data_IF_900928554774
#
_entry.id   IF_900928554774
#
_cell.length_a   1.000
_cell.length_b   1.000
_cell.length_c   1.000
_cell.angle_alpha   90.00
_cell.angle_beta   90.00
_cell.angle_gamma   90.00
#
_symmetry.space_group_name_H-M   'P 1'
#
loop_
_entity.id
_entity.type
_entity.pdbx_description
1 polymer ?
#
# COMPACT_ATOMS: atom_id res chain seq x y z
N UNK A 1 11.88 10.45 19.54
CA UNK A 1 10.90 9.93 18.52
C UNK A 1 9.74 9.79 18.27
N UNK A 2 8.61 9.98 18.15
CA UNK A 2 7.58 10.08 18.41
C UNK A 2 6.46 8.71 18.78
N UNK A 3 6.25 8.56 19.85
CA UNK A 3 5.64 6.42 19.70
C UNK A 3 3.89 6.93 18.53
N UNK A 4 3.72 7.74 17.93
CA UNK A 4 2.63 7.87 16.74
C UNK A 4 3.07 7.25 15.60
N UNK A 5 1.77 6.07 15.04
CA UNK A 5 2.19 5.41 13.96
C UNK A 5 3.20 4.52 14.17
N UNK A 6 3.31 3.40 15.09
CA UNK A 6 4.18 2.46 14.66
C UNK A 6 3.92 1.26 13.83
N UNK A 7 2.87 0.98 13.69
CA UNK A 7 2.30 0.51 12.72
C UNK A 7 2.74 0.73 11.34
N UNK A 8 3.38 1.88 11.28
CA UNK A 8 4.40 1.92 9.93
C UNK A 8 5.15 1.10 9.35
N UNK A 9 5.98 0.21 10.44
CA UNK A 9 7.01 -0.68 10.38
C UNK A 9 6.49 -2.05 10.08
N UNK A 10 5.22 -2.50 10.49
CA UNK A 10 4.94 -3.54 9.75
C UNK A 10 4.25 -3.48 8.20
N UNK A 11 3.70 -2.62 8.20
CA UNK A 11 3.50 -2.16 6.34
C UNK A 11 4.23 -1.92 5.48
N UNK A 12 5.85 -1.03 6.12
CA UNK A 12 6.85 -1.31 5.35
C UNK A 12 7.32 -2.36 5.23
N UNK A 13 7.39 -3.32 6.07
CA UNK A 13 8.06 -4.66 5.90
C UNK A 13 7.26 -5.85 4.43
N UNK A 14 5.88 -5.53 5.03
CA UNK A 14 4.89 -6.06 4.04
C UNK A 14 4.95 -5.85 2.74
N UNK A 15 4.98 -4.66 2.40
CA UNK A 15 5.58 -3.98 1.60
C UNK A 15 7.11 -4.39 0.42
N UNK A 16 7.64 -5.97 1.15
CA UNK A 16 9.25 -5.55 0.92
C UNK A 16 9.24 -6.56 -0.31
N UNK A 17 7.56 -7.22 -0.73
CA UNK A 17 7.61 -8.74 -1.34
C UNK A 17 6.74 -8.22 -2.73
N UNK A 18 6.01 -6.68 -2.64
CA UNK A 18 4.79 -6.58 -3.64
C UNK A 18 4.39 -5.40 -2.74
N UNK A 19 3.48 -4.45 -3.75
CA UNK A 19 2.58 -3.09 -3.33
C UNK A 19 1.60 -3.74 -2.64
N UNK A 20 1.03 -3.03 -1.67
CA UNK A 20 -0.33 -3.24 -1.10
C UNK A 20 -1.56 -2.27 -1.45
N UNK A 21 -2.39 -2.71 -1.56
CA UNK A 21 -3.72 -1.95 -1.95
C UNK A 21 -4.17 -1.03 -0.01
N UNK A 22 -4.58 0.00 -0.55
CA UNK A 22 -4.85 0.79 0.71
C UNK A 22 -6.13 0.33 1.91
N UNK A 23 -7.04 -0.47 1.12
CA UNK A 23 -7.81 -1.74 1.44
C UNK A 23 -7.94 -2.67 2.52
N UNK A 24 -6.37 -3.20 1.80
CA UNK A 24 -5.64 -4.39 2.82
C UNK A 24 -5.13 -3.84 3.95
N UNK A 25 -4.11 -2.62 3.73
CA UNK A 25 -3.67 -2.20 5.21
C UNK A 25 -4.41 -2.63 6.60
N UNK A 26 -5.50 -2.24 6.40
CA UNK A 26 -6.07 -2.60 7.89
C UNK A 26 -6.27 -4.09 8.25
N UNK A 27 -6.41 -4.50 7.32
CA UNK A 27 -6.51 -6.43 7.65
C UNK A 27 -5.24 -6.54 8.03
N UNK A 28 -3.95 -6.40 7.32
CA UNK A 28 -2.67 -6.45 7.58
C UNK A 28 -2.38 -6.37 9.29
N UNK A 29 -3.02 -4.96 9.40
CA UNK A 29 -2.43 -4.41 11.04
C UNK A 29 -3.48 -5.43 11.54
N UNK A 30 -4.70 -5.51 11.68
CA UNK A 30 -5.22 -6.61 12.85
C UNK A 30 -4.82 -7.45 13.50
N UNK A 31 -3.70 -8.07 12.76
CA UNK A 31 -2.86 -8.84 13.33
C UNK A 31 -2.45 -8.50 14.58
N UNK A 32 -1.85 -7.07 13.90
CA UNK A 32 -0.85 -6.76 15.10
C UNK A 32 -1.11 -5.73 15.92
N UNK A 33 -2.19 -5.14 16.23
CA UNK A 33 -2.81 -3.97 16.76
C UNK A 33 -4.16 -4.38 17.27
N UNK A 34 -4.83 -4.07 18.32
CA UNK A 34 -6.10 -3.98 18.75
C UNK A 34 -6.71 -2.80 17.89
N UNK A 35 -6.61 -1.92 17.92
CA UNK A 35 -7.10 -0.36 17.53
C UNK A 35 -6.43 0.41 16.12
N UNK A 36 -6.65 -0.73 15.28
CA UNK A 36 -6.29 -0.39 13.53
C UNK A 36 -6.83 1.30 13.13
N UNK A 37 -5.96 2.27 12.62
CA UNK A 37 -6.59 2.94 11.78
C UNK A 37 -7.63 2.43 11.06
N UNK A 38 -8.48 4.21 10.20
CA UNK A 38 -9.29 3.46 8.71
C UNK A 38 -7.68 3.86 7.59
N UNK A 39 -8.35 2.69 6.43
CA UNK A 39 -7.36 3.02 5.12
C UNK A 39 -6.91 4.32 4.83
N UNK A 40 -8.37 5.09 4.88
CA UNK A 40 -8.26 6.37 4.67
C UNK A 40 -6.95 7.36 5.88
N UNK A 41 -6.98 6.93 7.19
CA UNK A 41 -6.48 7.77 7.91
C UNK A 41 -4.93 6.65 7.82
N UNK A 42 -4.67 5.92 7.64
CA UNK A 42 -2.88 5.14 7.12
C UNK A 42 -2.71 5.58 5.67
N UNK A 43 -3.41 5.54 4.88
CA UNK A 43 -3.10 6.34 3.50
C UNK A 43 -2.65 7.90 3.69
N UNK A 44 -3.31 8.70 4.16
CA UNK A 44 -3.44 10.08 4.86
C UNK A 44 -1.74 10.24 5.72
N UNK A 45 -1.69 9.60 6.54
CA UNK A 45 -0.17 9.41 7.09
C UNK A 45 1.20 8.34 6.24
N UNK A 46 0.96 7.59 5.35
CA UNK A 46 2.00 7.37 4.44
C UNK A 46 2.32 7.91 3.44
N UNK A 47 0.94 8.95 2.88
CA UNK A 47 2.04 10.07 1.76
C UNK A 47 2.65 11.16 2.52
N UNK A 48 2.97 11.21 3.82
CA UNK A 48 3.37 12.40 4.22
C UNK A 48 4.74 11.61 4.54
N UNK A 49 4.93 10.06 4.70
CA UNK A 49 6.18 9.76 5.11
C UNK A 49 7.07 9.30 3.52
N UNK A 50 8.44 9.97 3.66
CA UNK A 50 8.97 9.60 2.02
C UNK A 50 9.69 7.99 1.88
N UNK A 51 9.44 7.07 2.70
CA UNK A 51 9.69 5.99 3.18
C UNK A 51 8.71 5.59 2.06
N UNK A 52 7.62 5.90 1.44
CA UNK A 52 6.15 5.31 0.72
C UNK A 52 5.76 5.85 -0.26
N UNK A 53 5.91 5.30 -1.28
CA UNK A 53 5.22 6.24 -2.53
C UNK A 53 3.97 5.34 -3.06
N UNK A 54 3.07 6.27 -3.48
CA UNK A 54 1.24 6.11 -3.44
C UNK A 54 1.87 5.61 -5.25
N UNK A 55 1.61 4.54 -5.78
CA UNK A 55 1.27 3.73 -6.85
C UNK A 55 0.08 4.05 -8.14
N UNK A 56 -0.03 5.40 -8.31
CA UNK A 56 -1.22 6.13 -9.09
C UNK A 56 -1.55 5.00 -10.26
N UNK A 57 -1.85 3.72 -10.44
CA UNK A 57 -1.66 2.85 -11.45
C UNK A 57 -3.55 2.36 -11.65
N UNK A 58 -4.20 3.03 -12.93
CA UNK A 58 -5.45 2.16 -12.79
C UNK A 58 -5.36 0.80 -12.54
N UNK A 59 -6.00 0.04 -11.79
CA UNK A 59 -6.51 -1.13 -11.43
C UNK A 59 -8.19 -1.01 -11.92
N UNK A 60 -7.92 -2.11 -13.43
CA UNK A 60 -9.59 -3.30 -13.29
C UNK A 60 -9.50 -4.61 -13.68
N UNK A 61 -10.02 -5.12 -13.00
CA UNK A 61 -10.65 -6.72 -13.52
C UNK A 61 -12.30 -5.95 -13.16
N UNK A 62 -12.91 -5.50 -13.87
CA UNK A 62 -14.37 -5.71 -14.11
C UNK A 62 -14.77 -5.81 -15.61
N UNK A 63 -15.88 -6.86 -15.58
CA UNK A 63 -15.83 -7.31 -17.01
C UNK A 63 -17.06 -6.60 -17.48
N UNK A 64 -18.19 -5.71 -16.91
CA UNK A 64 -18.51 -4.47 -17.10
C UNK A 64 -18.28 -3.34 -16.68
N UNK A 65 -18.07 -2.73 -17.84
CA UNK A 65 -17.31 -1.23 -17.76
C UNK A 65 -18.13 0.08 -17.35
N UNK A 66 -18.41 -0.35 -16.07
CA UNK A 66 -19.32 0.53 -14.79
C UNK A 66 -18.80 0.80 -13.98
N UNK A 67 -18.01 1.79 -13.40
CA UNK A 67 -17.24 2.26 -12.41
C UNK A 67 -16.21 1.65 -11.93
N UNK A 68 -15.19 2.53 -12.55
CA UNK A 68 -13.72 1.82 -12.44
C UNK A 68 -13.40 2.81 -11.21
N UNK A 69 -12.94 1.64 -10.03
CA UNK A 69 -12.76 2.57 -8.97
C UNK A 69 -10.96 2.65 -8.79
N UNK A 70 -10.77 3.82 -8.60
CA UNK A 70 -9.32 4.11 -8.60
C UNK A 70 -8.80 3.38 -7.37
N UNK A 71 -8.15 2.77 -7.52
CA UNK A 71 -7.29 1.79 -6.25
C UNK A 71 -6.32 2.03 -5.67
N UNK A 72 -6.37 2.97 -4.51
CA UNK A 72 -4.95 3.10 -4.31
C UNK A 72 -3.74 2.13 -3.73
N UNK A 73 -2.66 1.91 -4.09
CA UNK A 73 -1.26 1.21 -4.17
C UNK A 73 -0.29 1.72 -3.51
N UNK A 74 0.05 1.40 -1.86
CA UNK A 74 1.17 1.79 -1.66
C UNK A 74 2.46 0.48 -1.87
N UNK A 75 3.49 1.50 -2.46
CA UNK A 75 4.66 0.81 -2.17
C UNK A 75 5.81 1.39 -1.28
N UNK A 76 6.81 0.86 -1.10
CA UNK A 76 8.23 1.38 -0.83
C UNK A 76 8.94 1.90 -1.83
N UNK A 77 9.70 3.55 -0.89
CA UNK A 77 9.92 4.33 -2.19
C UNK A 77 11.31 3.82 -2.87
N UNK A 78 11.93 3.22 -2.21
CA UNK A 78 13.52 2.82 -2.36
C UNK A 78 13.29 1.34 -3.49
N UNK A 79 12.10 1.33 -4.33
CA UNK A 79 12.14 0.18 -4.87
C UNK A 79 11.21 0.73 -6.55
N UNK A 80 11.56 -0.05 -7.13
CA UNK A 80 10.56 0.10 -8.74
C UNK A 80 10.10 -0.77 -8.59
N UNK A 81 8.72 -0.71 -9.34
CA UNK A 81 7.35 -1.43 -9.53
C UNK A 81 7.15 -1.39 -11.08
N UNK A 82 6.96 -3.20 -11.72
CA UNK A 82 6.27 -3.33 -13.08
C UNK A 82 5.10 -3.01 -13.00
N UNK A 83 4.67 -3.29 -14.46
CA UNK A 83 3.66 -2.84 -14.60
C UNK A 83 2.54 -4.18 -14.81
N UNK A 84 3.51 -5.43 -14.33
CA UNK A 84 2.76 -6.68 -14.12
C UNK A 84 2.25 -6.85 -13.64
N UNK A 85 0.94 -7.32 -13.43
CA UNK A 85 0.18 -7.75 -12.18
C UNK A 85 0.48 -9.12 -11.69
N UNK A 86 0.70 -9.43 -10.07
CA UNK A 86 0.76 -8.47 -9.43
C UNK A 86 1.82 -7.55 -9.16
N UNK A 87 1.50 -6.50 -9.06
CA UNK A 87 2.59 -5.34 -9.34
C UNK A 87 3.95 -5.77 -8.55
N UNK A 88 5.01 -6.33 -8.93
CA UNK A 88 5.91 -7.21 -8.97
C UNK A 88 6.60 -6.18 -8.17
N UNK A 89 7.99 -6.82 -7.64
CA UNK A 89 9.23 -5.51 -7.43
C UNK A 89 9.86 -6.21 -9.07
N UNK A 90 10.33 -5.18 -9.31
CA UNK A 90 11.33 -5.22 -11.01
C UNK A 90 12.61 -5.93 -10.60
N UNK A 91 12.89 -7.11 -10.97
CA UNK A 91 14.71 -7.85 -10.46
C UNK A 91 15.47 -7.04 -11.67
N UNK A 92 16.05 -6.16 -10.92
CA UNK A 92 16.94 -5.72 -12.12
C UNK A 92 17.82 -6.58 -12.05
N UNK A 93 18.22 -7.08 -12.99
CA UNK A 93 19.40 -8.38 -13.29
C UNK A 93 20.46 -7.78 -13.55
#
# INVERSE_FOLDING_TARGET
MSRKNLWKEPLYEAMKDRAILSSEMPSILNGLYRNVPSAVKISAVLCRDKRFVKIEKPYCYGLSGAKSHRVILFGRADREYDDASPFGFKRMK
#
